data_IF_739665441408
#
_entry.id   IF_739665441408
#
_cell.length_a   1.000
_cell.length_b   1.000
_cell.length_c   1.000
_cell.angle_alpha   90.00
_cell.angle_beta   90.00
_cell.angle_gamma   90.00
#
_symmetry.space_group_name_H-M   'P 1'
#
loop_
_entity.id
_entity.type
_entity.pdbx_description
1 polymer ?
#
# COMPACT_ATOMS: atom_id res chain seq x y z
N UNK A 1 -2.33 -3.94 -15.09
CA UNK A 1 -3.50 -5.30 -14.78
C UNK A 1 -2.80 -5.48 -13.60
N UNK A 2 -4.70 -5.71 -12.25
CA UNK A 2 -3.75 -6.11 -11.33
C UNK A 2 -4.26 -7.49 -11.24
N UNK A 3 -4.23 -8.64 -10.89
CA UNK A 3 -4.47 -9.77 -10.71
C UNK A 3 -4.41 -10.80 -9.31
N UNK A 4 -6.07 -11.16 -9.23
CA UNK A 4 -5.52 -11.39 -7.87
C UNK A 4 -6.65 -12.66 -8.14
N UNK A 5 -6.19 -14.16 -7.58
CA UNK A 5 -6.98 -15.36 -7.63
C UNK A 5 -7.68 -15.58 -6.48
N UNK A 6 -8.87 -16.34 -6.54
CA UNK A 6 -9.58 -16.69 -5.87
C UNK A 6 -9.33 -18.06 -5.38
N UNK A 7 -8.95 -18.58 -4.29
CA UNK A 7 -8.20 -19.74 -3.75
C UNK A 7 -9.60 -20.65 -3.08
N UNK A 8 -9.43 -22.31 -2.99
CA UNK A 8 -10.28 -23.04 -2.84
C UNK A 8 -10.36 -22.73 -0.82
N UNK A 9 -9.60 -22.01 -0.58
CA UNK A 9 -9.65 -21.82 1.02
C UNK A 9 -10.27 -20.43 1.24
N UNK A 10 -10.82 -19.85 0.15
CA UNK A 10 -11.77 -18.70 0.04
C UNK A 10 -10.41 -17.49 0.85
N UNK A 11 -9.55 -17.88 0.22
CA UNK A 11 -8.71 -16.70 0.51
C UNK A 11 -8.45 -16.18 -1.13
N UNK A 12 -8.31 -14.39 -1.05
CA UNK A 12 -7.92 -13.80 -2.20
C UNK A 12 -5.71 -13.56 -2.11
N UNK A 13 -5.59 -13.66 -3.38
CA UNK A 13 -4.25 -14.12 -3.51
C UNK A 13 -4.03 -13.23 -4.19
N UNK A 14 -2.89 -12.10 -4.02
CA UNK A 14 -2.00 -11.32 -5.57
C UNK A 14 -1.21 -12.22 -6.21
N UNK A 15 -2.12 -11.92 -7.53
CA UNK A 15 -0.80 -12.82 -8.22
C UNK A 15 0.36 -11.70 -9.37
N UNK A 16 -0.56 -10.87 -9.62
CA UNK A 16 -0.11 -9.86 -10.67
C UNK A 16 -0.03 -8.62 -9.48
N UNK A 17 0.90 -8.01 -9.14
CA UNK A 17 0.88 -6.59 -8.56
C UNK A 17 1.01 -5.73 -9.14
N UNK A 18 0.02 -4.58 -9.70
CA UNK A 18 0.96 -3.03 -10.30
C UNK A 18 0.87 -2.13 -9.35
N UNK A 19 1.55 -1.09 -9.54
CA UNK A 19 0.65 -0.03 -8.41
C UNK A 19 -0.24 1.05 -9.01
N UNK A 20 -0.96 0.98 -8.30
CA UNK A 20 -2.47 1.52 -8.45
C UNK A 20 -2.36 3.09 -8.11
N UNK A 21 -2.01 4.06 -8.66
CA UNK A 21 -2.43 5.67 -8.36
C UNK A 21 -3.40 6.43 -7.71
N UNK A 22 -3.67 6.92 -6.76
CA UNK A 22 -4.66 7.39 -6.75
C UNK A 22 -5.16 8.48 -8.08
N UNK A 23 -6.50 8.43 -8.56
CA UNK A 23 -6.68 9.55 -9.40
C UNK A 23 -6.25 8.43 -10.89
N UNK A 24 -5.97 7.28 -11.02
CA UNK A 24 -6.07 6.22 -12.08
C UNK A 24 -7.08 5.88 -12.57
N UNK A 25 -7.38 6.43 -13.67
CA UNK A 25 -8.88 6.20 -14.74
C UNK A 25 -8.30 5.66 -15.94
N UNK A 26 -9.02 5.11 -16.89
CA UNK A 26 -9.12 4.45 -17.85
C UNK A 26 -7.68 3.50 -18.36
N UNK A 27 -7.01 3.09 -17.66
CA UNK A 27 -5.51 2.38 -17.57
C UNK A 27 -5.53 1.61 -16.82
N UNK A 28 -5.91 1.03 -15.59
CA UNK A 28 -5.70 -0.45 -15.28
C UNK A 28 -6.78 -1.15 -14.66
N UNK A 29 -6.75 -2.10 -14.57
CA UNK A 29 -7.98 -3.16 -14.45
C UNK A 29 -7.38 -3.87 -13.32
N UNK A 30 -8.60 -3.96 -12.59
CA UNK A 30 -8.13 -5.66 -11.86
C UNK A 30 -9.32 -6.39 -11.79
N UNK A 31 -8.31 -7.79 -12.39
CA UNK A 31 -9.02 -8.62 -12.68
C UNK A 31 -8.92 -10.00 -11.44
N UNK A 32 -10.35 -11.02 -11.13
CA UNK A 32 -10.27 -11.85 -9.99
C UNK A 32 -10.68 -12.91 -10.75
N UNK A 33 -9.43 -14.35 -10.59
CA UNK A 33 -9.35 -15.33 -11.28
C UNK A 33 -10.18 -16.16 -10.71
N UNK A 34 -11.27 -16.56 -10.81
CA UNK A 34 -12.39 -17.98 -10.61
C UNK A 34 -12.08 -19.29 -10.81
N UNK A 35 -11.78 -20.24 -10.41
CA UNK A 35 -11.93 -21.62 -10.48
C UNK A 35 -13.54 -22.04 -11.21
N UNK A 36 -14.01 -23.30 -12.04
CA UNK A 36 -15.42 -22.56 -12.75
C UNK A 36 -16.06 -23.66 -11.76
N UNK A 37 -15.09 -24.39 -11.36
CA UNK A 37 -16.26 -25.42 -9.87
C UNK A 37 -15.63 -25.28 -7.99
N UNK A 38 -16.17 -25.24 -7.39
CA UNK A 38 -16.38 -24.82 -6.09
C UNK A 38 -17.18 -26.20 -5.32
N UNK A 39 -16.11 -27.03 -4.67
CA UNK A 39 -17.51 -28.15 -3.90
C UNK A 39 -18.49 -28.47 -4.72
N UNK A 40 -17.89 -29.23 -5.94
CA UNK A 40 -19.57 -29.41 -7.13
C UNK A 40 -20.26 -28.43 -6.92
N UNK A 41 -19.83 -26.91 -6.99
CA UNK A 41 -20.95 -26.05 -7.41
C UNK A 41 -20.34 -25.53 -8.37
N UNK A 42 -21.32 -25.49 -9.74
CA UNK A 42 -20.28 -24.37 -10.78
C UNK A 42 -20.89 -23.18 -10.41
N UNK A 43 -19.65 -22.37 -10.45
CA UNK A 43 -19.55 -21.04 -10.38
C UNK A 43 -19.95 -20.13 -11.80
N UNK A 44 -20.38 -20.55 -12.91
CA UNK A 44 -20.13 -20.03 -14.06
C UNK A 44 -21.21 -19.32 -14.14
N UNK A 45 -22.44 -19.43 -13.70
CA UNK A 45 -23.70 -18.52 -13.62
C UNK A 45 -23.80 -17.72 -12.16
N UNK A 46 -23.06 -17.49 -11.29
CA UNK A 46 -22.95 -16.74 -10.46
C UNK A 46 -22.65 -15.53 -10.48
N UNK A 47 -23.69 -14.61 -10.00
CA UNK A 47 -23.62 -13.36 -9.78
C UNK A 47 -22.31 -12.67 -8.31
N UNK A 48 -21.38 -12.12 -9.17
CA UNK A 48 -20.07 -12.00 -8.33
C UNK A 48 -20.29 -10.30 -7.57
N UNK A 49 -20.02 -9.92 -6.82
CA UNK A 49 -20.35 -8.86 -6.06
C UNK A 49 -18.81 -8.59 -5.35
N UNK A 50 -18.08 -7.52 -5.83
CA UNK A 50 -17.50 -6.99 -4.57
C UNK A 50 -17.83 -5.82 -3.72
N UNK A 51 -17.06 -6.30 -2.57
CA UNK A 51 -17.83 -5.11 -1.62
C UNK A 51 -16.36 -4.72 -1.03
N UNK A 52 -16.47 -2.91 -1.24
CA UNK A 52 -14.65 -2.70 -0.36
C UNK A 52 -15.24 -1.57 0.60
N UNK A 53 -14.14 -1.13 1.36
CA UNK A 53 -14.14 0.42 2.42
C UNK A 53 -13.17 0.71 1.87
N UNK A 54 -13.46 1.97 1.27
CA UNK A 54 -12.40 3.04 1.22
C UNK A 54 -11.80 3.37 2.60
N UNK A 55 -9.92 3.77 2.51
CA UNK A 55 -9.32 4.20 3.40
C UNK A 55 -9.70 5.31 4.30
N UNK A 56 -10.16 6.14 3.89
CA UNK A 56 -10.03 8.11 5.03
C UNK A 56 -11.50 8.14 5.36
N UNK A 57 -12.53 7.53 4.05
CA UNK A 57 -13.80 7.93 4.33
C UNK A 57 -14.48 6.85 5.13
N UNK A 58 -13.95 5.39 5.25
CA UNK A 58 -14.53 4.56 5.97
C UNK A 58 -15.87 3.97 4.96
N UNK A 59 -16.16 4.88 3.99
CA UNK A 59 -17.53 4.24 3.21
C UNK A 59 -17.18 2.96 2.77
N UNK A 60 -18.41 2.17 2.80
CA UNK A 60 -18.64 0.88 2.34
C UNK A 60 -19.11 0.70 1.01
N UNK A 61 -18.53 0.57 0.06
CA UNK A 61 -19.45 0.37 -1.71
C UNK A 61 -19.72 -1.35 -1.85
N UNK A 62 -20.22 -1.31 -2.93
CA UNK A 62 -20.45 -2.33 -3.36
C UNK A 62 -20.42 -2.27 -4.77
N UNK A 63 -19.89 -3.09 -5.52
CA UNK A 63 -19.87 -2.80 -6.97
C UNK A 63 -20.22 -4.81 -7.63
N UNK A 64 -21.13 -4.63 -8.73
CA UNK A 64 -21.60 -6.08 -9.33
C UNK A 64 -20.53 -6.02 -10.46
N UNK A 65 -19.49 -7.09 -10.55
CA UNK A 65 -18.36 -7.24 -11.47
C UNK A 65 -19.22 -7.89 -13.05
N UNK A 66 -18.12 -7.74 -14.10
CA UNK A 66 -18.51 -8.24 -15.05
C UNK A 66 -17.75 -9.60 -15.71
N UNK A 67 -18.15 -10.70 -15.80
CA UNK A 67 -17.49 -11.79 -16.09
C UNK A 67 -17.60 -11.72 -17.84
N UNK A 68 -16.11 -12.03 -18.34
CA UNK A 68 -15.53 -12.04 -19.55
C UNK A 68 -16.60 -13.21 -20.27
N UNK A 69 -16.60 -13.01 -21.67
CA UNK A 69 -17.07 -14.18 -22.00
C UNK A 69 -15.83 -15.43 -22.43
N UNK A 70 -14.56 -15.23 -22.13
CA UNK A 70 -13.70 -16.50 -22.55
C UNK A 70 -13.21 -16.92 -20.84
N UNK A 71 -12.83 -18.03 -20.94
CA UNK A 71 -11.70 -18.03 -19.84
C UNK A 71 -10.52 -17.68 -20.06
N UNK A 72 -9.96 -17.19 -19.19
CA UNK A 72 -8.43 -17.10 -18.77
C UNK A 72 -7.58 -18.38 -18.07
N UNK A 73 -6.84 -18.66 -19.14
CA UNK A 73 -6.16 -20.16 -18.39
C UNK A 73 -6.83 -20.76 -17.79
N UNK A 74 -8.22 -21.49 -17.84
CA UNK A 74 -8.67 -22.60 -17.22
C UNK A 74 -9.73 -21.26 -16.12
N UNK A 75 -9.95 -20.13 -15.95
CA UNK A 75 -10.45 -19.51 -14.58
C UNK A 75 -11.55 -18.84 -15.27
N UNK A 76 -12.60 -18.57 -14.70
CA UNK A 76 -13.84 -17.42 -14.92
C UNK A 76 -13.20 -15.83 -14.35
N UNK A 77 -13.13 -15.09 -15.48
CA UNK A 77 -12.57 -13.61 -15.07
C UNK A 77 -13.60 -12.89 -15.01
N UNK A 78 -13.51 -12.66 -14.10
CA UNK A 78 -14.23 -11.27 -13.73
C UNK A 78 -13.39 -9.86 -13.34
N UNK A 79 -13.90 -8.51 -14.18
CA UNK A 79 -12.98 -7.31 -14.22
C UNK A 79 -13.75 -6.39 -13.77
N UNK A 80 -12.73 -5.10 -13.09
CA UNK A 80 -13.30 -4.08 -12.94
C UNK A 80 -12.28 -3.13 -13.58
N UNK A 81 -13.14 -2.27 -14.83
CA UNK A 81 -11.96 -1.06 -15.48
C UNK A 81 -12.30 -0.13 -14.29
N UNK A 82 -10.80 0.46 -13.60
CA UNK A 82 -10.88 1.78 -13.34
C UNK A 82 -11.40 2.88 -13.79
N UNK A 83 -12.99 3.20 -14.18
CA UNK A 83 -12.76 4.23 -15.25
C UNK A 83 -13.74 5.33 -14.65
N UNK A 84 -14.80 5.10 -13.95
CA UNK A 84 -15.83 5.80 -13.55
C UNK A 84 -16.18 6.69 -12.64
N UNK A 85 -17.05 7.43 -12.20
CA UNK A 85 -17.40 8.34 -11.04
C UNK A 85 -18.30 7.32 -9.95
N UNK A 86 -18.70 6.57 -10.68
CA UNK A 86 -19.54 5.63 -9.45
C UNK A 86 -18.87 4.41 -8.59
N UNK A 87 -17.93 3.87 -9.45
CA UNK A 87 -16.72 3.24 -8.70
C UNK A 87 -15.38 3.55 -8.41
N UNK A 88 -15.12 5.38 -8.06
CA UNK A 88 -14.18 5.38 -8.21
C UNK A 88 -13.22 4.90 -6.75
N UNK A 89 -13.10 3.56 -6.89
CA UNK A 89 -11.87 2.99 -5.98
C UNK A 89 -10.61 3.54 -5.67
N UNK A 90 -9.94 4.22 -6.72
CA UNK A 90 -8.98 5.41 -6.61
C UNK A 90 -8.88 6.44 -6.11
N UNK A 91 -9.91 7.01 -5.56
CA UNK A 91 -10.01 8.04 -5.37
C UNK A 91 -9.14 8.58 -3.69
N UNK A 92 -9.12 7.88 -3.35
CA UNK A 92 -8.34 8.21 -1.61
C UNK A 92 -7.00 6.98 -1.73
N UNK A 93 -6.36 7.54 -1.16
CA UNK A 93 -4.93 6.50 -0.91
C UNK A 93 -4.95 5.96 0.29
N UNK A 94 -4.14 4.75 0.15
CA UNK A 94 -4.45 4.13 1.45
C UNK A 94 -4.70 2.57 1.07
N UNK A 95 -4.56 1.59 1.82
CA UNK A 95 -4.82 0.28 2.20
C UNK A 95 -6.55 0.31 1.85
N UNK A 96 -7.51 -0.15 0.76
CA UNK A 96 -8.60 -1.00 0.56
C UNK A 96 -8.63 -2.07 1.07
N UNK A 97 -9.87 -2.11 1.98
CA UNK A 97 -9.95 -3.64 2.12
C UNK A 97 -11.11 -4.13 1.65
N UNK A 98 -11.35 -5.20 0.74
CA UNK A 98 -12.11 -5.77 0.09
C UNK A 98 -12.17 -7.38 0.15
N UNK A 99 -13.66 -7.59 -0.50
CA UNK A 99 -13.63 -9.09 -0.41
C UNK A 99 -14.91 -9.36 -1.53
N UNK A 100 -15.21 -10.54 -1.71
CA UNK A 100 -15.89 -10.82 -2.74
C UNK A 100 -17.35 -11.74 -2.31
N UNK A 101 -18.68 -11.76 -3.13
CA UNK A 101 -19.79 -12.33 -2.48
C UNK A 101 -19.79 -13.12 -3.58
N UNK A 102 -20.31 -14.02 -3.93
CA UNK A 102 -20.89 -15.03 -4.81
C UNK A 102 -22.44 -15.62 -4.51
N UNK A 103 -23.24 -15.16 -5.59
CA UNK A 103 -24.60 -15.45 -5.75
C UNK A 103 -25.40 -16.08 -6.45
N UNK A 104 -26.59 -17.08 -6.38
CA UNK A 104 -27.57 -17.34 -6.96
C UNK A 104 -28.39 -16.99 -7.04
N UNK A 105 -28.90 -15.53 -7.73
CA UNK A 105 -30.45 -14.79 -7.39
C UNK A 105 -30.17 -14.69 -6.24
N UNK A 106 -30.59 -14.00 -5.12
CA UNK A 106 -30.57 -13.40 -3.78
C UNK A 106 -29.97 -14.58 -2.76
N UNK A 107 -29.02 -15.61 -3.26
CA UNK A 107 -28.96 -16.72 -1.99
C UNK A 107 -27.34 -16.83 -2.62
N UNK A 108 -26.81 -16.09 -1.28
CA UNK A 108 -25.09 -16.22 -0.86
C UNK A 108 -25.16 -17.51 -1.53
N UNK A 109 -23.89 -17.94 -1.84
CA UNK A 109 -22.95 -19.21 -2.21
C UNK A 109 -21.51 -19.30 -1.83
N UNK A 110 -20.90 -18.09 -1.37
CA UNK A 110 -19.57 -17.84 -1.11
C UNK A 110 -19.49 -16.58 -1.15
N UNK A 111 -18.62 -16.42 0.21
CA UNK A 111 -17.65 -15.43 0.80
C UNK A 111 -16.17 -15.64 0.54
N UNK A 112 -15.38 -14.89 0.03
CA UNK A 112 -13.98 -15.05 0.23
C UNK A 112 -13.71 -14.11 1.19
N UNK A 113 -12.83 -14.47 2.07
CA UNK A 113 -11.47 -13.49 3.21
C UNK A 113 -11.47 -12.31 2.52
N UNK A 114 -11.27 -11.19 3.52
CA UNK A 114 -11.14 -9.65 2.51
C UNK A 114 -9.37 -10.21 2.49
N UNK A 115 -9.12 -9.12 1.29
CA UNK A 115 -7.37 -8.67 1.05
C UNK A 115 -7.61 -7.31 1.29
N UNK A 116 -6.23 -7.31 0.75
CA UNK A 116 -6.09 -5.59 0.90
C UNK A 116 -4.87 -5.19 -0.56
N UNK A 117 -5.80 -4.12 -1.26
CA UNK A 117 -5.51 -3.13 -2.17
C UNK A 117 -4.73 -1.85 -1.79
N UNK A 118 -3.67 -1.73 -2.06
CA UNK A 118 -3.04 -0.40 -1.88
C UNK A 118 -2.96 0.49 -3.16
N UNK A 119 -3.74 1.48 -2.87
CA UNK A 119 -3.73 2.88 -3.54
C UNK A 119 -2.41 3.78 -3.42
N UNK A 120 -1.67 3.96 -4.42
CA UNK A 120 -0.22 5.09 -3.52
C UNK A 120 -0.38 6.24 -4.00
N UNK A 121 -0.29 7.60 -3.68
CA UNK A 121 -0.33 8.87 -3.87
C UNK A 121 0.15 9.34 -5.12
N UNK A 122 -0.49 10.07 -6.01
CA UNK A 122 -0.29 10.82 -6.79
C UNK A 122 0.45 12.42 -6.32
N UNK A 123 0.67 12.55 -4.89
CA UNK A 123 1.40 13.88 -4.79
C UNK A 123 2.75 13.45 -5.27
N UNK A 124 2.67 14.39 -6.21
CA UNK A 124 4.23 15.09 -6.59
C UNK A 124 4.54 15.18 -5.79
N UNK A 125 5.55 15.15 -4.94
CA UNK A 125 6.29 16.10 -4.03
C UNK A 125 6.93 16.97 -4.80
N UNK A 126 6.23 18.11 -4.72
CA UNK A 126 6.06 19.76 -5.23
C UNK A 126 7.61 19.53 -4.85
N UNK A 127 8.41 19.28 -6.12
CA UNK A 127 10.10 19.64 -6.76
C UNK A 127 9.34 21.09 -6.92
N UNK A 128 9.85 22.25 -6.38
CA UNK A 128 9.70 23.54 -5.98
C UNK A 128 10.79 23.96 -6.99
N UNK A 129 10.59 24.43 -8.35
CA UNK A 129 12.30 23.98 -9.24
C UNK A 129 13.16 25.45 -8.63
N UNK A 130 12.28 26.40 -7.60
CA UNK A 130 13.12 27.52 -7.22
C UNK A 130 13.57 27.81 -5.62
N UNK A 131 13.02 26.15 -5.10
CA UNK A 131 13.67 25.34 -3.79
C UNK A 131 14.55 24.80 -4.13
N UNK A 132 15.82 25.36 -4.20
CA UNK A 132 17.15 24.33 -4.07
C UNK A 132 16.67 23.09 -3.55
N UNK A 133 16.68 21.96 -3.84
CA UNK A 133 16.29 20.51 -3.40
C UNK A 133 17.73 20.29 -2.33
N UNK A 134 17.48 20.99 -1.28
CA UNK A 134 17.81 20.77 -0.24
C UNK A 134 18.49 19.35 0.11
N UNK A 135 19.32 18.72 -1.31
CA UNK A 135 20.11 17.31 -0.75
C UNK A 135 20.96 18.38 -0.26
N UNK A 136 21.47 18.08 1.00
CA UNK A 136 22.19 18.29 2.07
C UNK A 136 23.23 17.45 1.99
N UNK A 137 24.21 18.49 0.52
CA UNK A 137 25.42 17.41 0.70
C UNK A 137 26.66 17.86 1.63
N UNK A 138 26.14 16.79 2.50
CA UNK A 138 27.63 17.13 3.40
C UNK A 138 29.14 16.42 2.91
N UNK A 139 29.42 17.43 3.25
CA UNK A 139 30.76 17.56 2.40
C UNK A 139 32.05 16.59 3.88
N UNK A 140 32.16 17.39 4.90
CA UNK A 140 32.49 16.62 6.10
C UNK A 140 31.79 16.81 7.42
N UNK A 141 32.51 16.27 8.51
CA UNK A 141 31.87 16.32 10.27
C UNK A 141 33.02 17.28 10.85
N UNK A 142 32.46 18.04 11.27
CA UNK A 142 33.21 19.31 11.87
C UNK A 142 33.37 19.68 13.35
N UNK A 143 34.51 19.22 14.25
CA UNK A 143 34.60 19.37 15.70
C UNK A 143 34.89 20.75 15.97
N UNK A 144 33.94 21.80 16.41
CA UNK A 144 34.86 22.90 17.07
C UNK A 144 34.99 22.47 18.63
N UNK A 145 36.34 22.98 19.07
CA UNK A 145 37.27 22.76 19.99
C UNK A 145 36.79 23.64 21.52
N UNK A 146 36.41 24.90 20.97
CA UNK A 146 36.21 25.84 22.06
C UNK A 146 34.63 25.88 21.73
N UNK A 147 33.53 25.58 21.37
CA UNK A 147 32.22 25.49 21.21
C UNK A 147 32.00 23.95 22.32
N UNK A 148 32.88 22.79 21.89
CA UNK A 148 32.78 21.39 22.11
C UNK A 148 31.37 20.49 21.56
N UNK A 149 31.50 21.15 20.16
CA UNK A 149 30.06 20.76 19.34
C UNK A 149 31.00 20.09 18.06
N UNK A 150 29.57 19.09 17.55
CA UNK A 150 29.89 18.62 16.45
C UNK A 150 28.75 19.20 15.74
N UNK A 151 29.57 19.06 14.39
CA UNK A 151 28.35 19.68 13.55
C UNK A 151 28.77 19.44 11.79
N UNK A 152 27.70 19.15 10.90
CA UNK A 152 27.93 18.75 9.59
C UNK A 152 28.13 20.19 8.88
N UNK A 153 29.24 20.31 8.05
CA UNK A 153 29.51 21.22 7.05
C UNK A 153 28.99 20.77 5.68
N UNK A 154 28.44 21.60 4.57
CA UNK A 154 28.59 21.51 3.24
C UNK A 154 29.10 23.10 3.07
N UNK A 155 30.50 23.15 1.93
CA UNK A 155 31.16 23.91 1.50
C UNK A 155 31.92 24.65 2.55
N UNK A 156 31.89 24.24 3.32
CA UNK A 156 33.09 24.99 5.08
C UNK A 156 31.98 25.44 5.72
N UNK A 157 30.43 25.73 5.57
CA UNK A 157 29.75 26.58 6.27
C UNK A 157 28.31 25.46 7.13
N UNK A 158 28.27 25.01 8.56
CA UNK A 158 27.50 24.42 9.00
C UNK A 158 26.27 24.39 8.73
N UNK A 159 25.29 23.23 9.28
CA UNK A 159 24.41 22.48 8.53
C UNK A 159 24.34 21.59 9.37
N UNK A 160 22.42 21.82 9.62
CA UNK A 160 21.81 21.46 10.71
C UNK A 160 22.01 22.13 11.95
N UNK A 161 21.68 21.06 13.10
CA UNK A 161 21.91 21.48 14.63
C UNK A 161 23.43 21.35 15.15
N UNK A 162 23.98 21.68 15.93
CA UNK A 162 25.27 21.21 16.35
C UNK A 162 25.01 20.36 17.53
N UNK A 163 25.12 19.23 17.27
CA UNK A 163 25.46 18.18 18.74
C UNK A 163 26.88 18.59 20.13
N UNK A 164 26.02 18.84 21.15
CA UNK A 164 27.42 18.54 22.39
C UNK A 164 28.06 17.90 22.17
N UNK A 165 29.16 17.64 22.33
CA UNK A 165 29.78 16.43 22.76
C UNK A 165 29.35 15.91 24.15
N UNK A 166 29.14 16.87 25.10
CA UNK A 166 28.32 16.52 25.96
C UNK A 166 27.01 15.38 26.09
N UNK A 167 26.04 16.21 25.33
CA UNK A 167 25.16 15.09 25.02
C UNK A 167 25.18 13.86 24.51
N UNK A 168 26.37 13.72 23.20
CA UNK A 168 26.82 12.36 22.99
C UNK A 168 27.18 11.64 23.55
N UNK A 169 28.12 12.26 24.51
CA UNK A 169 28.48 11.36 25.81
C UNK A 169 27.73 10.89 26.97
N UNK A 170 26.64 11.73 27.31
CA UNK A 170 25.31 10.84 28.06
C UNK A 170 24.85 9.69 27.79
N UNK A 171 24.62 10.57 26.46
CA UNK A 171 23.60 9.36 25.39
C UNK A 171 24.58 7.93 25.51
N UNK A 172 25.34 7.90 24.99
CA UNK A 172 26.52 6.56 24.96
C UNK A 172 26.42 6.08 26.98
N UNK A 173 26.64 7.20 27.32
CA UNK A 173 26.60 6.21 28.96
C UNK A 173 25.57 6.33 29.06
N UNK A 174 24.15 6.47 29.32
CA UNK A 174 23.12 5.94 29.29
C UNK A 174 22.36 4.50 28.50
N UNK A 175 22.97 4.37 26.90
CA UNK A 175 22.77 3.30 26.47
C UNK A 175 23.69 2.25 26.62
N UNK A 176 24.99 2.13 27.49
CA UNK A 176 25.94 1.52 27.81
C UNK A 176 25.13 0.97 29.45
N UNK A 177 24.53 1.54 30.04
CA UNK A 177 23.78 1.49 31.75
C UNK A 177 22.87 0.17 31.33
N UNK A 178 22.04 0.88 30.39
CA UNK A 178 20.60 0.06 29.75
C UNK A 178 21.30 -1.10 29.44
N UNK A 179 22.33 -1.57 28.44
CA UNK A 179 22.56 -2.74 27.98
C UNK A 179 23.45 -3.72 29.06
N UNK A 180 23.70 -3.37 30.41
CA UNK A 180 24.58 -3.71 31.40
C UNK A 180 23.42 -4.22 32.39
N UNK A 181 22.02 -3.54 32.06
CA UNK A 181 21.16 -4.01 33.33
C UNK A 181 20.36 -5.39 32.39
N UNK A 182 20.15 -5.02 31.26
CA UNK A 182 19.98 -6.13 30.51
C UNK A 182 20.35 -7.60 30.11
N UNK A 183 21.99 -6.86 30.48
CA UNK A 183 22.57 -8.34 30.79
C UNK A 183 22.72 -9.07 32.22
N UNK A 184 22.19 -8.43 33.16
CA UNK A 184 21.86 -9.03 34.63
C UNK A 184 21.21 -9.28 35.29
N UNK A 185 19.79 -9.39 34.44
CA UNK A 185 18.26 -9.71 34.60
C UNK A 185 18.24 -11.24 32.98
#
# INVERSE_FOLDING_TARGET
>A
MYTILVNDDNTLQTSIRTRIMQNSKNVDEIHFLVKPNYNEIDMTELKVILTYIMPISKERKTLTLTKSEELYKERLEYKILLDNDENFITSEVGDIKMWLTFMNGDDVIRYTTPTILAIESTEEVEINPDEPSQTLVVDNLHFDKDANQIYLTSDGSAVGAAISVQELRDAIVDTAKDGLITMIT
#
